data_IF_875338251836
#
_entry.id   IF_875338251836
#
_cell.length_a   1.000
_cell.length_b   1.000
_cell.length_c   1.000
_cell.angle_alpha   90.00
_cell.angle_beta   90.00
_cell.angle_gamma   90.00
#
_symmetry.space_group_name_H-M   'P 1'
#
loop_
_entity.id
_entity.type
_entity.pdbx_description
1 polymer ?
#
# COMPACT_ATOMS: atom_id res chain seq x y z
N UNK A 1 15.60 -1.18 7.45
CA UNK A 1 15.40 0.25 7.65
C UNK A 1 14.51 0.17 6.48
N UNK A 2 13.46 0.75 6.71
CA UNK A 2 12.03 1.58 5.92
C UNK A 2 12.30 2.87 5.15
N UNK A 3 12.77 3.05 3.69
CA UNK A 3 12.60 4.52 3.75
C UNK A 3 11.41 4.81 2.44
N UNK A 4 10.19 5.95 2.73
CA UNK A 4 9.93 6.89 1.89
C UNK A 4 10.23 7.60 1.03
N UNK A 5 10.66 8.15 0.09
CA UNK A 5 11.17 9.22 -0.74
C UNK A 5 10.17 9.66 -1.98
N UNK A 6 10.30 10.96 -2.36
CA UNK A 6 9.70 11.68 -3.57
C UNK A 6 9.82 10.65 -4.52
N UNK A 7 8.48 10.86 -4.93
CA UNK A 7 7.93 10.06 -6.43
C UNK A 7 9.21 10.71 -7.58
N UNK A 8 9.38 12.33 -7.66
CA UNK A 8 10.02 13.27 -8.83
C UNK A 8 11.39 12.68 -8.59
N UNK A 9 12.14 12.33 -7.67
CA UNK A 9 13.43 11.33 -7.15
C UNK A 9 13.32 10.26 -7.49
N UNK A 10 12.31 9.19 -7.45
CA UNK A 10 12.76 8.00 -7.33
C UNK A 10 13.64 7.00 -7.80
N UNK A 11 14.31 7.20 -9.14
CA UNK A 11 15.49 6.70 -9.76
C UNK A 11 16.65 6.97 -9.14
N UNK A 12 17.11 8.32 -8.07
CA UNK A 12 18.18 8.35 -7.52
C UNK A 12 17.83 7.99 -5.94
N UNK A 13 17.01 7.60 -5.21
CA UNK A 13 16.70 7.53 -4.20
C UNK A 13 16.90 5.35 -4.31
N UNK A 14 16.19 4.90 -5.67
CA UNK A 14 16.48 3.32 -5.71
C UNK A 14 17.84 3.08 -6.01
N UNK A 15 18.50 4.09 -6.28
CA UNK A 15 20.17 3.37 -6.79
C UNK A 15 20.73 3.67 -5.79
N UNK A 16 20.94 4.92 -4.29
CA UNK A 16 21.11 4.75 -3.94
C UNK A 16 21.19 3.89 -2.62
N UNK A 17 19.49 3.58 -2.17
CA UNK A 17 19.22 2.40 -1.24
C UNK A 17 19.81 1.33 -1.58
N UNK A 18 19.70 1.05 -2.85
CA UNK A 18 20.45 -0.48 -4.01
C UNK A 18 22.04 -0.24 -3.62
N UNK A 19 22.84 0.77 -2.78
CA UNK A 19 24.34 0.62 -2.79
C UNK A 19 24.68 0.14 -1.11
N UNK A 20 25.43 -0.72 -1.08
CA UNK A 20 25.78 -1.89 -0.09
C UNK A 20 26.33 -1.22 0.45
N UNK A 21 27.18 0.44 0.59
CA UNK A 21 27.70 0.26 1.22
C UNK A 21 26.70 2.26 2.36
N UNK A 22 25.70 2.35 1.63
CA UNK A 22 24.74 3.32 2.12
C UNK A 22 24.54 2.77 3.18
N UNK A 23 24.23 1.37 3.70
CA UNK A 23 23.31 1.40 5.23
C UNK A 23 24.74 1.31 6.02
N UNK A 24 25.62 0.48 5.51
CA UNK A 24 27.14 0.54 6.24
C UNK A 24 27.34 2.29 6.90
N UNK A 25 27.25 2.71 5.78
CA UNK A 25 27.65 4.58 6.18
C UNK A 25 26.75 5.47 7.52
N UNK A 26 25.07 4.93 6.89
CA UNK A 26 24.48 5.44 7.68
C UNK A 26 24.26 4.61 9.35
N UNK A 27 24.22 3.54 9.63
CA UNK A 27 24.48 2.65 10.56
C UNK A 27 25.54 3.59 11.57
N UNK A 28 26.74 3.87 10.98
CA UNK A 28 27.68 4.40 11.36
C UNK A 28 27.04 5.29 12.08
N UNK A 29 27.25 6.61 10.79
CA UNK A 29 26.61 7.97 11.22
C UNK A 29 25.58 8.18 12.66
N UNK A 30 24.52 6.73 12.67
CA UNK A 30 23.65 6.63 13.46
C UNK A 30 24.07 6.57 14.98
N UNK A 31 25.14 6.16 15.30
CA UNK A 31 25.77 5.49 16.29
C UNK A 31 27.33 6.09 16.50
N UNK A 32 27.47 6.95 16.06
CA UNK A 32 28.68 8.20 16.58
C UNK A 32 28.39 9.55 16.48
N UNK A 33 28.30 9.88 17.25
CA UNK A 33 28.68 11.83 17.19
C UNK A 33 30.11 11.83 16.86
N UNK A 34 29.91 12.90 16.45
CA UNK A 34 30.59 14.30 15.54
C UNK A 34 31.68 13.74 15.06
N UNK A 35 31.42 13.00 14.00
CA UNK A 35 32.48 11.83 13.00
C UNK A 35 33.13 12.70 12.18
N UNK A 36 34.27 12.86 11.73
CA UNK A 36 34.72 13.43 11.05
C UNK A 36 35.41 12.73 9.45
N UNK A 37 35.64 13.66 8.17
CA UNK A 37 35.61 13.25 6.91
C UNK A 37 37.13 11.97 6.89
N UNK A 38 38.06 12.13 7.98
CA UNK A 38 39.45 11.74 8.03
C UNK A 38 39.08 9.93 8.73
N UNK A 39 38.04 9.95 9.64
CA UNK A 39 37.34 8.90 10.27
C UNK A 39 36.42 8.05 9.42
N UNK A 40 35.76 8.57 8.79
CA UNK A 40 35.02 7.47 7.56
C UNK A 40 36.08 7.03 6.46
N UNK A 41 36.53 8.28 5.60
CA UNK A 41 37.76 7.55 4.72
C UNK A 41 38.76 6.32 5.46
N UNK A 42 38.75 6.87 6.33
CA UNK A 42 39.93 5.26 7.06
C UNK A 42 38.61 3.89 7.41
N UNK A 43 37.51 4.01 7.41
CA UNK A 43 36.21 3.72 8.18
C UNK A 43 35.38 2.94 6.33
N UNK A 44 35.41 3.69 5.50
CA UNK A 44 34.99 3.22 4.78
C UNK A 44 35.91 3.28 3.47
N UNK A 45 36.59 2.70 2.98
CA UNK A 45 38.45 2.99 2.06
C UNK A 45 37.71 2.46 0.34
N UNK A 46 36.23 2.37 -0.29
CA UNK A 46 35.84 2.40 -1.03
C UNK A 46 35.65 3.42 -1.96
N UNK A 47 36.10 3.06 -3.27
CA UNK A 47 36.96 4.39 -4.12
C UNK A 47 35.19 5.55 -4.40
N UNK A 48 33.91 5.19 -4.21
CA UNK A 48 32.71 5.71 -4.65
C UNK A 48 32.36 6.16 -3.13
N UNK A 49 33.39 5.98 -2.24
CA UNK A 49 32.34 6.46 -0.81
C UNK A 49 32.30 7.79 -0.59
N UNK A 50 33.05 8.84 -1.41
CA UNK A 50 33.19 9.82 -1.49
C UNK A 50 31.98 10.87 -1.98
N UNK A 51 31.56 9.57 -3.32
CA UNK A 51 30.71 9.97 -4.03
C UNK A 51 29.41 10.13 -3.55
N UNK A 52 29.36 8.84 -2.70
CA UNK A 52 27.80 8.60 -1.94
C UNK A 52 27.59 9.23 -1.03
N UNK A 53 28.76 9.91 -0.02
CA UNK A 53 28.40 10.64 0.90
C UNK A 53 27.88 12.18 0.48
N UNK A 54 28.63 12.30 -0.85
CA UNK A 54 27.96 13.67 -1.34
C UNK A 54 26.90 14.03 -1.45
N UNK A 55 26.17 12.58 -2.30
CA UNK A 55 24.70 12.12 -2.35
C UNK A 55 23.83 12.21 -1.31
N UNK A 56 24.55 11.60 -0.04
CA UNK A 56 23.74 12.00 1.35
C UNK A 56 23.33 13.06 1.89
N UNK A 57 24.49 13.83 1.55
CA UNK A 57 24.28 15.46 1.92
C UNK A 57 23.50 16.28 1.14
N UNK A 58 23.61 15.91 -0.07
CA UNK A 58 22.63 16.39 -1.32
C UNK A 58 21.43 16.50 -1.08
N UNK A 59 21.15 14.95 -0.80
CA UNK A 59 19.53 14.40 0.06
C UNK A 59 19.15 14.50 1.31
N UNK A 60 20.16 15.61 1.80
CA UNK A 60 19.86 15.80 3.54
C UNK A 60 19.61 14.73 4.67
N UNK A 61 19.83 13.90 3.92
CA UNK A 61 20.08 12.59 4.83
C UNK A 61 21.20 12.95 5.52
N UNK A 62 22.43 13.14 5.26
CA UNK A 62 23.88 13.60 6.05
C UNK A 62 23.98 15.10 6.56
N UNK A 63 23.94 15.64 7.24
CA UNK A 63 24.11 16.95 7.67
C UNK A 63 25.90 17.22 7.60
N UNK A 64 26.36 18.43 6.81
CA UNK A 64 27.83 18.67 7.24
C UNK A 64 27.79 20.09 7.61
N UNK A 65 28.41 19.85 8.99
CA UNK A 65 28.39 21.34 9.93
C UNK A 65 29.49 21.15 10.96
N UNK A 66 30.44 22.17 10.84
CA UNK A 66 31.45 22.60 11.11
C UNK A 66 32.61 21.40 11.40
N UNK A 67 32.79 20.51 9.72
CA UNK A 67 33.82 19.93 9.63
C UNK A 67 33.33 18.24 10.16
N UNK A 68 32.08 18.35 10.68
CA UNK A 68 31.42 16.98 11.33
C UNK A 68 30.50 16.81 10.34
N UNK A 69 30.25 15.30 10.63
CA UNK A 69 29.35 14.77 9.54
C UNK A 69 28.27 14.17 11.01
N UNK A 70 26.85 14.36 10.22
CA UNK A 70 25.89 13.40 11.22
C UNK A 70 25.10 13.42 10.88
N UNK A 71 23.34 12.68 11.02
CA UNK A 71 22.87 11.69 9.92
C UNK A 71 21.78 13.42 10.01
N UNK A 72 20.83 13.75 8.86
CA UNK A 72 20.32 14.84 9.24
C UNK A 72 19.01 14.65 9.30
N UNK A 73 18.30 12.96 8.85
CA UNK A 73 16.90 12.34 9.01
C UNK A 73 16.74 11.85 10.28
N UNK A 74 14.98 12.45 10.82
CA UNK A 74 14.89 11.51 11.94
C UNK A 74 14.46 9.93 11.67
N UNK A 75 14.85 8.99 12.61
CA UNK A 75 14.76 7.86 12.49
C UNK A 75 12.99 7.62 13.05
N UNK A 76 11.86 7.31 12.21
CA UNK A 76 10.94 7.24 13.42
C UNK A 76 10.40 5.60 13.68
N UNK A 77 10.27 5.48 14.96
CA UNK A 77 9.86 4.13 15.66
C UNK A 77 8.59 4.16 16.06
N UNK A 78 7.82 5.22 16.07
CA UNK A 78 6.43 5.12 17.01
C UNK A 78 5.27 6.19 15.95
N UNK A 79 4.14 6.28 15.55
CA UNK A 79 3.42 7.25 15.08
C UNK A 79 3.28 8.29 16.33
N UNK A 80 4.23 9.41 15.37
CA UNK A 80 3.51 10.97 15.77
C UNK A 80 2.52 10.72 16.52
N UNK A 81 2.27 11.01 17.74
CA UNK A 81 0.62 11.00 18.64
C UNK A 81 -0.29 12.40 17.81
N UNK A 82 -1.24 11.60 17.52
CA UNK A 82 -1.92 13.29 16.85
C UNK A 82 -3.32 12.96 16.85
N UNK A 83 -3.58 14.14 17.20
CA UNK A 83 -5.15 14.35 18.03
C UNK A 83 -5.99 14.31 16.89
N UNK A 84 -6.43 13.12 16.65
CA UNK A 84 -7.55 13.04 14.94
C UNK A 84 -9.01 13.06 16.13
N UNK A 85 -9.49 14.35 15.04
CA UNK A 85 -11.06 14.63 15.99
C UNK A 85 -11.36 14.09 14.79
N UNK A 86 -12.23 13.38 16.32
CA UNK A 86 -13.69 12.32 15.55
C UNK A 86 -14.29 13.88 14.88
N UNK A 87 -14.26 12.80 13.52
CA UNK A 87 -15.39 13.77 13.02
C UNK A 87 -16.65 13.12 12.28
N UNK A 88 -17.50 13.10 12.95
CA UNK A 88 -18.82 12.19 12.22
C UNK A 88 -19.35 12.53 11.13
N UNK A 89 -18.54 13.44 10.15
CA UNK A 89 -19.02 13.88 8.69
C UNK A 89 -19.38 12.86 7.70
N UNK A 90 -19.07 11.34 8.41
CA UNK A 90 -19.32 10.11 6.88
C UNK A 90 -20.79 9.93 7.58
N UNK A 91 -21.12 10.27 8.83
CA UNK A 91 -22.89 9.79 8.84
C UNK A 91 -23.79 10.24 7.81
N UNK A 92 -24.47 9.14 7.05
CA UNK A 92 -25.63 9.20 6.51
C UNK A 92 -25.10 8.64 5.10
N UNK A 93 -23.41 8.25 4.90
CA UNK A 93 -23.02 7.19 4.07
C UNK A 93 -23.26 5.96 4.10
N UNK A 94 -23.18 5.04 3.33
CA UNK A 94 -23.41 3.90 3.40
C UNK A 94 -22.02 3.56 3.74
N UNK A 95 -21.25 2.13 3.88
CA UNK A 95 -20.01 1.57 3.80
C UNK A 95 -19.52 1.09 2.62
N UNK A 96 -20.63 0.76 1.74
CA UNK A 96 -19.31 0.85 0.65
C UNK A 96 -19.14 2.57 -0.37
N UNK A 97 -19.87 3.37 0.38
CA UNK A 97 -19.95 4.81 -0.21
C UNK A 97 -18.27 5.50 0.06
N UNK A 98 -18.48 5.25 1.82
CA UNK A 98 -17.00 4.93 2.57
C UNK A 98 -16.23 4.81 2.30
N UNK A 99 -16.05 3.39 1.90
CA UNK A 99 -15.15 2.60 1.20
C UNK A 99 -14.46 2.74 0.17
N UNK A 100 -15.82 3.03 -0.79
CA UNK A 100 -14.90 3.97 -2.15
C UNK A 100 -14.76 5.09 -2.26
N UNK A 101 -14.76 6.29 -1.23
CA UNK A 101 -14.74 7.40 -0.76
C UNK A 101 -13.24 7.34 -0.67
N UNK A 102 -13.08 6.36 0.27
CA UNK A 102 -11.71 6.51 0.69
C UNK A 102 -10.44 5.65 -0.22
N UNK A 103 -11.07 4.99 -0.36
CA UNK A 103 -10.25 4.81 -1.93
C UNK A 103 -9.92 5.33 -2.71
N UNK A 104 -10.67 6.53 -3.28
CA UNK A 104 -10.38 7.50 -4.32
C UNK A 104 -9.61 8.48 -3.58
N UNK A 105 -9.71 8.76 -2.62
CA UNK A 105 -8.72 9.77 -1.36
C UNK A 105 -7.65 8.98 -1.19
N UNK A 106 -7.24 7.58 -1.24
CA UNK A 106 -5.95 7.42 -1.55
C UNK A 106 -5.40 7.27 -2.19
N UNK A 107 -5.93 7.08 -3.74
CA UNK A 107 -5.23 6.98 -4.85
C UNK A 107 -4.96 8.48 -5.27
N UNK A 108 -5.94 9.48 -4.56
CA UNK A 108 -5.72 11.13 -4.73
C UNK A 108 -4.26 11.47 -4.15
N UNK A 109 -4.14 10.57 -3.06
CA UNK A 109 -3.26 11.44 -2.11
C UNK A 109 -1.76 10.24 -2.81
N UNK A 110 -1.37 11.37 -3.09
CA UNK A 110 0.46 11.50 -4.07
C UNK A 110 0.93 11.46 -2.32
N UNK A 111 1.81 10.58 -1.94
CA UNK A 111 2.95 11.04 -1.44
C UNK A 111 3.96 11.98 -2.05
N UNK A 112 3.49 13.45 -2.10
CA UNK A 112 4.77 13.61 -2.05
C UNK A 112 5.50 14.18 -0.54
N UNK A 113 6.38 12.90 -0.28
CA UNK A 113 7.44 12.89 0.81
C UNK A 113 8.38 14.32 0.38
N UNK A 114 7.92 15.58 0.25
CA UNK A 114 9.20 16.45 0.31
C UNK A 114 10.55 16.24 0.97
N UNK A 115 10.00 15.52 2.04
CA UNK A 115 11.42 15.35 2.80
C UNK A 115 11.31 13.34 2.94
N UNK A 116 12.78 12.75 3.12
CA UNK A 116 12.39 11.33 2.64
C UNK A 116 12.45 10.70 4.12
N UNK A 117 11.36 10.41 4.72
CA UNK A 117 11.35 9.35 5.98
C UNK A 117 11.61 8.21 6.13
N UNK A 118 12.49 8.05 7.22
CA UNK A 118 13.03 6.87 7.43
C UNK A 118 12.51 6.12 8.84
N UNK A 119 11.95 5.05 8.73
CA UNK A 119 11.28 4.13 9.69
C UNK A 119 12.17 3.10 10.00
N UNK A 120 12.19 2.91 11.37
CA UNK A 120 13.12 1.81 12.01
C UNK A 120 12.52 0.49 11.57
N UNK A 121 13.29 -0.72 11.41
CA UNK A 121 12.74 -2.12 11.21
C UNK A 121 12.00 -2.45 13.01
N UNK A 122 11.05 -3.47 12.18
CA UNK A 122 10.82 -3.99 13.55
C UNK A 122 10.07 -3.30 14.46
N UNK A 123 9.57 -2.38 14.31
CA UNK A 123 8.82 -1.56 14.96
C UNK A 123 7.31 -1.58 14.86
N UNK A 124 6.38 -1.38 16.22
CA UNK A 124 5.20 -1.04 16.17
C UNK A 124 4.79 0.05 14.48
N UNK A 125 5.73 0.86 14.15
CA UNK A 125 5.21 1.67 13.14
C UNK A 125 5.20 0.66 12.18
N UNK A 126 7.02 -0.03 12.29
CA UNK A 126 6.71 -0.52 10.75
C UNK A 126 6.01 -1.35 10.35
N UNK A 127 5.34 -1.83 11.32
CA UNK A 127 4.58 -3.53 11.50
C UNK A 127 2.94 -2.30 10.96
N UNK A 128 2.78 -1.53 11.60
CA UNK A 128 1.05 -0.69 11.06
C UNK A 128 1.52 -0.36 9.36
N UNK A 129 2.63 0.44 9.34
CA UNK A 129 2.68 0.78 7.84
C UNK A 129 2.78 -0.43 6.69
N UNK A 130 3.30 -1.51 7.45
CA UNK A 130 3.62 -2.75 6.47
C UNK A 130 1.75 -3.50 6.11
N UNK A 131 0.89 -3.01 7.22
CA UNK A 131 -0.42 -3.46 7.46
C UNK A 131 -1.35 -2.68 6.88
N UNK A 132 -0.91 -1.31 6.09
CA UNK A 132 -1.80 -0.30 5.52
C UNK A 132 -2.20 -1.14 4.27
N UNK A 133 -3.41 -1.02 4.25
CA UNK A 133 -4.19 -1.91 2.45
C UNK A 133 -3.23 -0.70 1.88
N UNK A 134 -2.47 -1.22 1.36
CA UNK A 134 -2.24 -0.68 -0.23
C UNK A 134 -3.61 -0.96 -1.00
N UNK A 135 -4.47 -0.19 -0.79
CA UNK A 135 -5.57 -0.35 -2.08
C UNK A 135 -4.82 -0.21 -3.33
N UNK A 136 -4.89 -0.81 -4.24
CA UNK A 136 -4.69 -1.58 -5.43
C UNK A 136 -5.67 -1.43 -6.53
N UNK A 137 -6.26 -0.84 -6.98
CA UNK A 137 -7.14 -0.33 -7.86
C UNK A 137 -6.73 -1.48 -9.14
N UNK A 138 -7.86 -2.16 -9.57
CA UNK A 138 -7.99 -2.45 -11.43
C UNK A 138 -9.43 -1.99 -11.55
N UNK A 139 -8.92 -1.53 -12.58
CA UNK A 139 -10.11 -0.65 -13.55
C UNK A 139 -10.59 -1.22 -14.66
N UNK A 140 -11.49 -1.55 -15.16
CA UNK A 140 -12.22 -1.66 -16.19
C UNK A 140 -12.82 -0.88 -16.51
N UNK A 141 -12.10 0.05 -17.60
CA UNK A 141 -12.19 1.35 -17.86
C UNK A 141 -13.56 1.26 -19.23
N UNK A 142 -13.89 0.26 -19.34
CA UNK A 142 -15.75 -0.21 -20.09
C UNK A 142 -16.63 -0.38 -19.50
N UNK A 143 -16.22 -0.96 -18.35
CA UNK A 143 -17.45 -1.33 -17.24
C UNK A 143 -17.57 -0.13 -15.91
N UNK A 144 -16.20 0.73 -15.85
CA UNK A 144 -16.14 1.39 -15.03
C UNK A 144 -15.92 0.80 -13.36
N UNK A 145 -16.08 -0.26 -13.35
CA UNK A 145 -15.88 -1.37 -12.20
C UNK A 145 -14.38 -0.93 -11.22
N UNK A 146 -13.90 -0.44 -10.01
CA UNK A 146 -13.12 -0.23 -9.43
C UNK A 146 -13.03 -1.69 -8.49
N UNK A 147 -12.15 -2.60 -8.88
CA UNK A 147 -12.36 -3.74 -8.08
C UNK A 147 -10.55 -3.20 -6.83
N UNK A 148 -11.27 -3.43 -5.98
CA UNK A 148 -9.88 -3.03 -4.46
C UNK A 148 -9.58 -4.26 -3.80
N UNK A 149 -8.49 -4.92 -4.37
CA UNK A 149 -7.94 -5.54 -3.14
C UNK A 149 -7.11 -4.54 -2.63
N UNK A 150 -6.79 -4.57 -0.88
CA UNK A 150 -6.17 -4.55 0.13
C UNK A 150 -5.08 -5.58 -0.04
N UNK A 151 -3.68 -4.89 -0.38
CA UNK A 151 -2.75 -5.84 0.02
C UNK A 151 -2.21 -5.12 1.33
N UNK A 152 -1.88 -5.94 2.21
CA UNK A 152 -1.10 -6.02 3.53
C UNK A 152 0.36 -6.36 3.06
N UNK A 153 1.11 -5.49 2.91
CA UNK A 153 2.84 -5.77 3.10
C UNK A 153 2.38 -6.95 3.96
N UNK A 154 2.93 -8.08 3.40
CA UNK A 154 3.14 -9.22 4.90
C UNK A 154 1.99 -10.08 4.58
N UNK A 155 0.70 -10.56 3.56
CA UNK A 155 -0.45 -11.46 3.49
C UNK A 155 0.55 -12.43 2.22
N UNK A 156 0.71 -13.52 2.69
CA UNK A 156 1.19 -14.49 1.79
C UNK A 156 0.47 -14.97 0.26
N UNK A 157 -0.36 -14.43 -0.31
CA UNK A 157 -0.95 -14.01 -1.45
C UNK A 157 -1.47 -12.73 -2.07
N UNK A 158 -0.38 -12.55 -2.76
CA UNK A 158 -0.53 -11.71 -3.57
C UNK A 158 -1.76 -11.27 -4.19
N UNK A 159 -1.94 -9.90 -4.60
CA UNK A 159 -3.19 -9.44 -5.01
C UNK A 159 -2.98 -9.51 -6.72
N UNK A 160 -4.29 -9.83 -7.10
CA UNK A 160 -4.57 -9.54 -8.52
C UNK A 160 -3.66 -7.91 -9.24
N UNK A 161 -3.42 -7.08 -8.76
CA UNK A 161 -2.83 -6.14 -9.08
C UNK A 161 -1.26 -6.53 -9.14
N UNK A 162 -0.39 -6.73 -7.71
CA UNK A 162 0.60 -7.25 -7.05
C UNK A 162 0.91 -8.24 -8.02
N UNK A 163 0.14 -9.81 -8.93
CA UNK A 163 0.79 -10.80 -9.72
C UNK A 163 0.83 -9.99 -10.95
N UNK A 164 -0.12 -9.29 -11.66
CA UNK A 164 0.13 -8.82 -13.00
C UNK A 164 1.12 -7.79 -13.08
N UNK A 165 1.53 -6.81 -12.36
CA UNK A 165 2.41 -5.71 -11.95
C UNK A 165 4.17 -6.55 -12.14
N UNK A 166 4.01 -7.57 -11.16
CA UNK A 166 5.24 -8.51 -11.39
C UNK A 166 5.48 -9.01 -12.63
N UNK A 167 4.11 -9.87 -13.35
CA UNK A 167 4.30 -10.31 -14.56
C UNK A 167 4.58 -9.13 -15.93
N UNK A 168 4.40 -7.72 -15.86
CA UNK A 168 4.38 -6.69 -16.60
C UNK A 168 6.26 -6.42 -16.43
N UNK A 169 6.40 -6.42 -15.31
CA UNK A 169 7.67 -6.45 -14.90
C UNK A 169 9.33 -7.76 -14.91
N UNK A 170 8.59 -8.84 -15.72
CA UNK A 170 9.18 -9.87 -16.02
C UNK A 170 10.22 -10.52 -14.22
N UNK A 171 9.66 -10.25 -13.04
CA UNK A 171 9.81 -10.17 -11.73
C UNK A 171 9.84 -11.83 -11.55
N UNK A 172 10.39 -11.67 -10.43
CA UNK A 172 10.23 -13.59 -9.61
C UNK A 172 8.55 -13.62 -8.96
N UNK A 173 8.22 -14.25 -9.29
CA UNK A 173 6.60 -14.91 -8.94
C UNK A 173 7.15 -15.73 -7.47
N UNK A 174 6.15 -15.46 -6.88
CA UNK A 174 6.22 -16.51 -5.62
C UNK A 174 5.69 -17.77 -5.66
N UNK A 175 5.45 -18.99 -4.62
CA UNK A 175 4.99 -20.07 -5.12
C UNK A 175 3.60 -20.41 -5.63
N UNK A 176 2.78 -19.41 -4.55
CA UNK A 176 1.32 -19.44 -4.85
C UNK A 176 1.11 -18.05 -5.99
N UNK A 177 1.91 -17.31 -6.42
CA UNK A 177 1.63 -16.94 -8.01
C UNK A 177 1.99 -18.08 -8.99
N UNK A 178 2.87 -18.44 -8.26
CA UNK A 178 3.14 -19.93 -9.89
C UNK A 178 2.07 -20.62 -10.03
N UNK A 179 0.88 -21.20 -8.96
CA UNK A 179 -0.06 -21.72 -8.89
C UNK A 179 -0.83 -20.82 -9.81
N UNK A 180 -1.06 -19.54 -9.92
CA UNK A 180 -2.22 -18.87 -10.90
C UNK A 180 -1.42 -18.81 -12.05
N UNK A 181 -0.18 -18.73 -12.10
CA UNK A 181 0.50 -18.86 -13.26
C UNK A 181 0.21 -19.84 -14.38
N UNK A 182 0.09 -21.25 -13.02
CA UNK A 182 -0.27 -22.11 -14.17
C UNK A 182 -1.57 -22.37 -14.22
N UNK A 183 -2.69 -21.63 -13.75
CA UNK A 183 -4.11 -21.25 -14.61
C UNK A 183 -4.43 -20.19 -15.49
N UNK A 184 -3.75 -19.28 -15.41
CA UNK A 184 -3.78 -18.25 -16.29
C UNK A 184 -3.07 -18.29 -17.35
N UNK A 185 -1.55 -18.73 -17.13
CA UNK A 185 -0.89 -18.61 -18.35
C UNK A 185 -0.16 -17.09 -18.51
N UNK A 186 0.44 -16.81 -19.43
CA UNK A 186 0.67 -15.78 -20.18
C UNK A 186 -0.11 -14.57 -20.63
N UNK A 187 -1.62 -14.85 -19.56
CA UNK A 187 -2.91 -13.89 -20.33
C UNK A 187 -3.08 -12.59 -19.97
N UNK A 188 -3.03 -11.80 -21.28
CA UNK A 188 -2.92 -10.31 -21.18
C UNK A 188 -3.76 -9.89 -19.58
N UNK A 189 -3.12 -9.07 -19.69
CA UNK A 189 -3.89 -8.71 -18.25
C UNK A 189 -5.34 -7.34 -18.38
N UNK A 190 -5.17 -7.39 -19.20
CA UNK A 190 -6.54 -5.92 -19.58
C UNK A 190 -7.77 -7.08 -20.20
N UNK A 191 -7.25 -8.79 -20.95
CA UNK A 191 -8.60 -9.35 -21.32
C UNK A 191 -8.61 -9.75 -19.99
N UNK A 192 -7.78 -10.33 -18.54
CA UNK A 192 -8.52 -11.43 -17.47
C UNK A 192 -9.15 -9.79 -16.89
N UNK A 193 -8.76 -8.94 -16.50
CA UNK A 193 -9.67 -8.14 -16.36
C UNK A 193 -10.79 -8.34 -16.55
N UNK A 194 -11.16 -7.69 -17.95
CA UNK A 194 -12.30 -7.81 -18.81
C UNK A 194 -13.12 -9.15 -18.41
N UNK A 195 -12.85 -10.17 -18.16
CA UNK A 195 -13.19 -11.86 -17.61
C UNK A 195 -13.73 -11.58 -16.31
N UNK A 196 -12.90 -10.61 -15.69
CA UNK A 196 -13.46 -10.51 -13.95
C UNK A 196 -14.35 -10.25 -13.76
N UNK A 197 -14.14 -8.54 -14.52
CA UNK A 197 -15.07 -7.75 -14.59
C UNK A 197 -16.98 -8.25 -14.71
N UNK A 198 -16.66 -9.16 -15.86
CA UNK A 198 -18.08 -9.91 -16.31
C UNK A 198 -19.02 -10.82 -15.31
N UNK A 199 -17.85 -11.07 -14.59
CA UNK A 199 -18.43 -11.98 -13.22
C UNK A 199 -18.72 -11.19 -11.93
N UNK A 200 -18.06 -10.17 -11.44
CA UNK A 200 -18.15 -9.36 -9.93
C UNK A 200 -19.34 -8.70 -10.65
N UNK A 201 -19.18 -8.20 -11.72
CA UNK A 201 -20.62 -7.05 -12.18
C UNK A 201 -22.30 -8.04 -11.89
N UNK A 202 -22.08 -9.37 -12.13
CA UNK A 202 -23.63 -10.24 -11.86
C UNK A 202 -23.48 -9.95 -9.89
N UNK A 203 -22.69 -9.63 -9.16
CA UNK A 203 -22.64 -9.69 -7.78
C UNK A 203 -23.40 -8.37 -7.35
N UNK A 204 -23.36 -7.56 -8.29
CA UNK A 204 -24.57 -6.19 -8.46
C UNK A 204 -25.52 -5.88 -7.85
N UNK A 205 -26.36 -7.76 -8.57
CA UNK A 205 -27.83 -7.90 -8.77
C UNK A 205 -27.85 -8.64 -7.75
N UNK A 206 -26.92 -10.05 -7.86
CA UNK A 206 -27.39 -11.47 -6.99
C UNK A 206 -25.73 -11.58 -5.96
N UNK A 207 -26.83 -11.75 -4.45
CA UNK A 207 -25.30 -12.15 -3.49
C UNK A 207 -24.85 -13.29 -3.43
N UNK A 208 -24.79 -13.99 -4.91
CA UNK A 208 -24.31 -15.29 -4.75
C UNK A 208 -24.01 -15.75 -6.44
N UNK A 209 -23.43 -16.74 -6.99
CA UNK A 209 -23.13 -17.09 -8.28
C UNK A 209 -22.88 -19.07 -7.83
N UNK A 210 -23.87 -19.46 -9.28
CA UNK A 210 -23.57 -21.02 -9.08
C UNK A 210 -22.54 -21.69 -9.89
N UNK A 211 -21.81 -22.53 -10.05
CA UNK A 211 -20.56 -22.62 -10.79
C UNK A 211 -21.39 -23.79 -11.99
N UNK A 212 -22.29 -23.07 -12.91
CA UNK A 212 -22.34 -24.23 -13.83
C UNK A 212 -21.14 -24.71 -14.91
N UNK A 213 -20.05 -24.26 -14.76
CA UNK A 213 -19.00 -25.23 -15.64
C UNK A 213 -17.62 -24.67 -14.85
N UNK A 214 -16.54 -25.79 -15.23
CA UNK A 214 -15.62 -24.57 -15.02
C UNK A 214 -14.79 -23.52 -15.89
N UNK A 215 -14.43 -22.45 -15.56
CA UNK A 215 -14.04 -21.49 -15.66
C UNK A 215 -13.04 -20.57 -14.76
N UNK A 216 -11.27 -20.72 -15.37
CA UNK A 216 -10.21 -20.36 -14.83
C UNK A 216 -10.29 -19.11 -14.36
N UNK A 217 -10.95 -18.59 -14.88
CA UNK A 217 -11.46 -16.90 -14.27
C UNK A 217 -11.99 -16.71 -12.90
N UNK A 218 -13.04 -17.31 -12.98
CA UNK A 218 -13.29 -18.10 -11.66
C UNK A 218 -12.59 -18.46 -10.54
N UNK A 219 -11.88 -19.40 -11.11
CA UNK A 219 -10.75 -20.45 -9.72
C UNK A 219 -9.89 -19.52 -9.64
N UNK A 220 -9.32 -18.31 -10.60
CA UNK A 220 -8.21 -17.40 -10.59
C UNK A 220 -8.78 -16.39 -9.20
N UNK A 221 -10.08 -16.08 -9.26
CA UNK A 221 -10.77 -15.00 -8.69
C UNK A 221 -10.67 -15.70 -7.28
N UNK A 222 -10.77 -17.32 -6.57
CA UNK A 222 -11.05 -17.73 -5.25
C UNK A 222 -9.19 -17.67 -5.08
N UNK A 223 -8.50 -17.97 -6.01
CA UNK A 223 -6.73 -18.37 -5.64
C UNK A 223 -6.05 -16.64 -4.89
N UNK A 224 -6.98 -15.68 -5.99
CA UNK A 224 -7.07 -14.37 -5.19
C UNK A 224 -7.77 -13.78 -3.88
N UNK A 225 -8.71 -14.82 -3.25
CA UNK A 225 -9.56 -14.57 -1.98
C UNK A 225 -10.47 -13.69 -2.60
N UNK A 226 -10.54 -13.46 -3.87
CA UNK A 226 -12.08 -12.65 -4.16
C UNK A 226 -13.42 -12.89 -4.31
N UNK A 227 -13.02 -14.17 -4.55
CA UNK A 227 -14.24 -15.06 -4.24
C UNK A 227 -13.96 -16.15 -3.36
N UNK A 228 -15.26 -16.50 -2.55
CA UNK A 228 -14.66 -17.54 -1.57
C UNK A 228 -15.55 -18.97 -2.37
N UNK A 229 -15.60 -20.08 -2.78
CA UNK A 229 -16.53 -21.01 -3.15
C UNK A 229 -16.64 -21.87 -1.97
N UNK A 230 -18.35 -22.35 -1.86
CA UNK A 230 -18.46 -22.97 -0.78
C UNK A 230 -19.80 -23.65 -1.48
N UNK A 231 -19.19 -25.24 -1.89
CA UNK A 231 -19.15 -26.16 -2.75
C UNK A 231 -19.49 -25.72 -4.45
N UNK A 232 -20.54 -25.59 -5.01
CA UNK A 232 -20.59 -25.48 -6.32
C UNK A 232 -20.95 -23.88 -6.25
N UNK A 233 -21.34 -22.76 -5.34
CA UNK A 233 -21.60 -21.60 -5.34
C UNK A 233 -20.28 -20.53 -4.35
N UNK A 234 -20.47 -19.31 -5.93
CA UNK A 234 -19.54 -18.68 -5.01
C UNK A 234 -20.09 -17.71 -4.03
N UNK A 235 -19.02 -16.30 -3.75
CA UNK A 235 -19.35 -15.99 -2.90
C UNK A 235 -18.40 -14.62 -2.60
N UNK A 236 -18.98 -13.57 -2.87
CA UNK A 236 -18.19 -12.22 -3.01
C UNK A 236 -17.54 -11.90 -1.55
N UNK A 237 -16.12 -12.46 -1.48
CA UNK A 237 -15.26 -11.95 -0.26
C UNK A 237 -14.32 -10.76 0.19
N UNK A 238 -14.20 -10.23 -1.24
CA UNK A 238 -14.05 -8.81 -1.00
C UNK A 238 -14.86 -7.68 -1.12
N UNK A 239 -14.89 -6.91 -0.74
CA UNK A 239 -15.35 -5.18 -1.55
C UNK A 239 -14.97 -4.84 -2.95
N UNK A 240 -15.93 -4.39 -3.94
CA UNK A 240 -16.03 -3.90 -5.23
C UNK A 240 -16.94 -3.15 -5.29
N UNK A 241 -16.74 -1.80 -6.12
CA UNK A 241 -17.79 -0.93 -6.20
C UNK A 241 -17.71 -0.39 -7.86
N UNK A 242 -18.52 0.15 -8.08
CA UNK A 242 -18.78 1.23 -9.27
C UNK A 242 -17.92 2.69 -8.87
N UNK A 243 -16.97 3.42 -10.04
CA UNK A 243 -16.29 4.76 -9.64
C UNK A 243 -17.30 5.89 -9.16
N UNK A 244 -18.82 5.58 -9.30
CA UNK A 244 -19.86 6.95 -9.19
C UNK A 244 -19.90 6.67 -7.52
N UNK A 245 -19.63 5.40 -7.16
CA UNK A 245 -19.81 5.20 -5.84
C UNK A 245 -18.99 6.26 -4.70
N UNK A 246 -18.96 6.96 -3.96
CA UNK A 246 -18.01 7.90 -3.39
C UNK A 246 -17.78 9.05 -3.53
N UNK A 247 -18.02 9.06 -5.12
CA UNK A 247 -16.98 10.69 -5.36
C UNK A 247 -17.85 11.85 -4.28
N UNK A 248 -18.60 11.82 -4.08
CA UNK A 248 -19.54 12.44 -2.71
C UNK A 248 -18.20 12.59 -1.81
N UNK A 249 -18.39 11.61 -1.00
CA UNK A 249 -17.22 10.84 -0.23
C UNK A 249 -15.58 11.58 -0.18
N UNK A 250 -15.66 11.18 -1.37
CA UNK A 250 -14.10 11.64 -2.19
C UNK A 250 -14.07 13.21 -1.96
N UNK A 251 -15.06 14.08 -2.37
CA UNK A 251 -15.42 15.68 -1.87
C UNK A 251 -15.35 16.07 -0.50
N UNK A 252 -15.77 15.28 0.25
CA UNK A 252 -15.77 14.95 2.12
C UNK A 252 -13.82 14.91 2.33
N UNK A 253 -13.41 14.18 1.80
CA UNK A 253 -12.19 13.52 2.50
C UNK A 253 -11.12 14.64 1.75
N UNK A 254 -11.52 15.23 0.73
CA UNK A 254 -10.40 16.18 0.02
C UNK A 254 -10.76 17.48 1.08
N UNK A 255 -12.05 17.48 1.40
CA UNK A 255 -12.03 19.23 1.94
C UNK A 255 -11.98 18.88 3.70
N UNK A 256 -11.96 17.94 4.64
CA UNK A 256 -11.48 17.60 5.26
C UNK A 256 -10.00 17.44 5.93
N UNK A 257 -9.31 16.80 5.34
CA UNK A 257 -8.08 16.28 4.74
C UNK A 257 -7.49 16.97 3.45
N UNK A 258 -7.30 18.30 3.33
CA UNK A 258 -6.80 18.71 2.41
C UNK A 258 -5.24 18.85 2.46
N UNK A 259 -5.00 18.56 3.20
CA UNK A 259 -3.09 18.55 3.77
C UNK A 259 -2.46 17.14 3.64
N UNK A 260 -2.78 16.30 3.11
CA UNK A 260 -2.59 14.65 2.72
C UNK A 260 -1.45 14.19 1.99
N UNK A 261 -0.69 15.12 2.13
CA UNK A 261 0.36 15.62 1.52
C UNK A 261 2.10 14.59 2.41
N UNK A 262 1.57 14.91 3.28
CA UNK A 262 2.90 14.27 4.21
C UNK A 262 2.30 12.76 4.80
N UNK A 263 3.44 11.91 4.55
CA UNK A 263 3.19 10.73 5.60
C UNK A 263 2.33 10.94 6.80
N UNK A 264 3.16 11.67 7.51
CA UNK A 264 2.48 12.04 9.02
C UNK A 264 0.88 12.24 9.12
N UNK A 265 0.65 12.82 7.90
CA UNK A 265 -1.26 12.93 7.91
C UNK A 265 -1.65 11.89 7.35
N UNK A 266 -1.50 10.77 6.26
CA UNK A 266 -1.85 9.96 6.30
C UNK A 266 -1.62 8.93 7.25
N UNK A 267 -0.69 8.69 8.11
CA UNK A 267 -0.75 8.11 9.48
C UNK A 267 -1.78 8.52 10.32
N UNK A 268 -2.58 9.55 10.37
CA UNK A 268 -3.70 10.43 10.80
C UNK A 268 -4.73 9.62 10.33
N UNK A 269 -4.67 9.35 9.30
CA UNK A 269 -6.17 9.16 8.58
C UNK A 269 -6.41 7.52 8.78
N UNK A 270 -4.83 6.90 8.67
CA UNK A 270 -5.35 5.15 8.62
C UNK A 270 -5.10 5.06 10.24
N UNK A 271 -5.38 5.88 11.08
CA UNK A 271 -5.85 5.53 12.34
C UNK A 271 -7.00 6.39 12.20
N UNK A 272 -7.55 7.32 12.19
CA UNK A 272 -9.18 7.30 12.09
C UNK A 272 -9.83 6.43 11.49
N UNK A 273 -9.44 6.00 10.10
CA UNK A 273 -10.09 4.56 9.44
C UNK A 273 -10.08 3.76 10.13
N UNK A 274 -8.82 3.34 10.85
CA UNK A 274 -8.83 1.96 11.50
C UNK A 274 -10.29 1.92 12.66
N UNK A 275 -10.27 3.21 13.56
CA UNK A 275 -10.99 3.67 13.78
C UNK A 275 -12.80 3.39 13.48
N UNK A 276 -12.71 4.18 12.25
CA UNK A 276 -14.10 4.03 12.14
C UNK A 276 -14.83 2.55 11.34
N UNK A 277 -13.33 1.72 10.64
CA UNK A 277 -13.14 -0.03 10.18
C UNK A 277 -13.70 -0.39 11.61
N UNK A 278 -13.35 -0.52 12.46
CA UNK A 278 -13.61 -1.01 14.03
C UNK A 278 -15.36 -1.46 13.96
N UNK A 279 -15.77 0.29 14.15
CA UNK A 279 -17.17 0.42 14.26
C UNK A 279 -18.15 -0.63 13.17
N UNK A 280 -17.31 -0.21 11.93
CA UNK A 280 -17.45 -0.99 10.95
C UNK A 280 -17.73 -3.23 11.08
N UNK A 281 -16.47 -3.21 11.88
CA UNK A 281 -16.31 -4.70 11.29
C UNK A 281 -17.09 -5.49 12.63
N UNK A 282 -18.32 -4.53 13.56
CA UNK A 282 -18.84 -4.22 14.63
C UNK A 282 -19.98 -5.08 14.60
N UNK A 283 -20.21 -4.26 13.45
CA UNK A 283 -21.79 -3.83 12.38
C UNK A 283 -22.02 -5.19 11.04
N UNK A 284 -20.63 -5.18 10.65
CA UNK A 284 -20.60 -6.85 10.11
C UNK A 284 -20.42 -8.16 10.61
N UNK A 285 -20.21 -8.45 11.65
CA UNK A 285 -20.39 -9.34 12.62
C UNK A 285 -21.92 -9.65 13.03
N UNK A 286 -22.44 -8.58 13.41
CA UNK A 286 -24.09 -8.52 13.54
C UNK A 286 -24.93 -8.94 12.70
N UNK A 287 -24.48 -8.91 11.27
CA UNK A 287 -25.32 -9.54 9.78
C UNK A 287 -25.21 -11.14 9.93
N UNK A 288 -23.81 -11.75 9.95
CA UNK A 288 -23.70 -12.93 10.14
C UNK A 288 -24.31 -13.88 11.08
N UNK A 289 -24.77 -13.18 11.66
CA UNK A 289 -26.01 -13.76 12.96
C UNK A 289 -26.86 -13.87 12.76
N UNK A 290 -27.35 -12.75 11.84
CA UNK A 290 -28.46 -13.44 10.96
C UNK A 290 -29.10 -14.10 10.32
N UNK A 291 -27.90 -14.47 9.84
CA UNK A 291 -28.21 -15.47 8.21
C UNK A 291 -28.18 -17.01 8.82
N UNK A 292 -27.69 -17.32 10.36
CA UNK A 292 -27.78 -19.39 10.45
C UNK A 292 -29.03 -19.47 11.40
N UNK A 293 -30.07 -18.62 10.62
CA UNK A 293 -31.32 -19.71 11.37
C UNK A 293 -32.29 -20.39 10.14
#
# INVERSE_FOLDING_TARGET
MKIYYPKNEKKVWKKLIATPLFEQVFAYLLSHENVILRELKQKFPEKNFEKLLDEMITLGIVIRENRRYRVGVQLLEELPKFDVVEHDFLQGYTQEEVSCGWHLFLQTIEFDVETPLFVKNFTPLALALEKLPLAQELLDEKSQLHFCSFSTIGLDKGTISDYFQKLSENSRLSGEEMEIYSLLGDVNPSYAMRAFSIYLLKFLENTSLEKRREDIFLDALVHFNVLRQKKTTYFLNVPFYQKECGQEVLGLLKENFPEVTRIEDFLKLSEYFARYSQKIKENFISLERKDEK
#
